data_IF_095824512359
#
_entry.id   IF_095824512359
#
_cell.length_a   1.000
_cell.length_b   1.000
_cell.length_c   1.000
_cell.angle_alpha   90.00
_cell.angle_beta   90.00
_cell.angle_gamma   90.00
#
_symmetry.space_group_name_H-M   'P 1'
#
loop_
_entity.id
_entity.type
_entity.pdbx_description
1 polymer ?
#
# COMPACT_ATOMS: atom_id res chain seq x y z
N UNK A 1 25.06 14.28 12.04
CA UNK A 1 24.50 13.70 10.66
C UNK A 1 23.16 14.89 10.83
N UNK A 2 22.83 15.87 9.94
CA UNK A 2 21.24 16.58 10.09
C UNK A 2 20.35 15.48 9.69
N UNK A 3 19.46 15.24 10.54
CA UNK A 3 17.85 14.81 10.65
C UNK A 3 17.20 15.79 9.61
N UNK A 4 17.22 15.28 7.92
CA UNK A 4 16.01 15.76 7.07
C UNK A 4 14.95 14.72 6.55
N UNK A 5 14.32 15.26 6.43
CA UNK A 5 13.16 14.38 5.55
C UNK A 5 13.68 14.37 4.30
N UNK A 6 13.72 13.35 3.59
CA UNK A 6 14.34 12.67 2.43
C UNK A 6 12.97 12.94 1.37
N UNK A 7 12.01 13.02 2.08
CA UNK A 7 10.76 12.61 1.10
C UNK A 7 9.34 11.50 1.81
N UNK A 8 8.42 11.75 0.74
CA UNK A 8 6.96 11.05 1.43
C UNK A 8 8.18 9.02 1.17
N UNK A 9 7.31 8.78 2.70
CA UNK A 9 7.52 7.51 2.28
C UNK A 9 6.51 6.05 1.93
N UNK A 10 5.76 6.35 2.48
CA UNK A 10 4.36 5.96 1.96
C UNK A 10 3.29 6.64 1.81
N UNK A 11 1.88 6.33 1.55
CA UNK A 11 0.62 7.26 1.46
C UNK A 11 -0.25 6.08 2.07
N UNK A 12 -1.46 6.53 3.42
CA UNK A 12 -2.01 4.95 3.48
C UNK A 12 -3.70 5.52 3.58
N UNK A 13 -4.71 4.65 2.75
CA UNK A 13 -6.07 5.22 2.39
C UNK A 13 -7.07 4.13 2.65
N UNK A 14 -8.23 4.47 3.45
CA UNK A 14 -9.20 3.49 3.45
C UNK A 14 -9.86 3.00 1.93
N UNK A 15 -9.91 1.71 1.59
CA UNK A 15 -11.01 1.30 0.91
C UNK A 15 -12.31 0.40 0.73
N UNK A 16 -13.02 0.67 0.08
CA UNK A 16 -14.12 -1.11 -0.09
C UNK A 16 -13.48 -2.03 -0.67
N UNK A 17 -14.47 -3.02 -1.25
CA UNK A 17 -13.76 -4.03 -1.68
C UNK A 17 -12.51 -4.47 -2.25
N UNK A 18 -11.98 -5.48 -1.29
CA UNK A 18 -10.47 -5.95 -1.81
C UNK A 18 -10.18 -6.22 -3.46
N UNK A 19 -10.41 -6.80 -3.84
CA UNK A 19 -10.74 -7.15 -4.71
C UNK A 19 -10.52 -6.24 -6.12
N UNK A 20 -11.92 -5.34 -5.88
CA UNK A 20 -11.92 -4.09 -6.90
C UNK A 20 -10.11 -3.20 -6.45
N UNK A 21 -10.18 -2.97 -5.22
CA UNK A 21 -8.78 -2.13 -4.89
C UNK A 21 -7.65 -3.00 -5.59
N UNK A 22 -7.62 -4.14 -5.28
CA UNK A 22 -6.18 -5.06 -6.12
C UNK A 22 -5.72 -5.25 -7.43
N UNK A 23 -7.36 -5.25 -7.87
CA UNK A 23 -7.60 -5.05 -9.63
C UNK A 23 -7.19 -3.59 -10.41
N UNK A 24 -7.76 -2.14 -9.59
CA UNK A 24 -7.25 -1.13 -9.65
C UNK A 24 -5.82 -1.42 -9.82
N UNK A 25 -5.33 -1.36 -8.73
CA UNK A 25 -3.76 -0.90 -8.59
C UNK A 25 -2.91 -1.75 -9.13
N UNK A 26 -3.21 -3.04 -9.59
CA UNK A 26 -2.60 -3.95 -10.62
C UNK A 26 -2.79 -3.88 -11.50
N UNK A 27 -3.94 -3.82 -12.15
CA UNK A 27 -4.16 -4.23 -13.65
C UNK A 27 -4.05 -2.76 -14.39
N UNK A 28 -5.00 -1.88 -13.74
CA UNK A 28 -5.05 -0.63 -14.39
C UNK A 28 -4.15 0.17 -13.90
N UNK A 29 -3.21 0.38 -13.05
CA UNK A 29 -2.16 1.23 -12.60
C UNK A 29 -1.10 0.65 -12.64
N UNK A 30 -0.65 -0.62 -12.80
CA UNK A 30 0.89 -1.81 -13.54
C UNK A 30 1.50 -1.40 -11.96
N UNK A 31 0.90 -1.66 -10.73
CA UNK A 31 1.62 -1.30 -9.33
C UNK A 31 1.89 -3.24 -9.15
N UNK A 32 3.10 -3.12 -8.56
CA UNK A 32 3.09 -4.49 -8.16
C UNK A 32 2.33 -4.80 -6.28
N UNK A 33 1.65 -5.51 -6.13
CA UNK A 33 1.46 -6.12 -4.67
C UNK A 33 2.54 -6.60 -4.18
N UNK A 34 2.99 -5.65 -3.06
CA UNK A 34 4.49 -6.02 -2.76
C UNK A 34 4.29 -6.56 -1.49
N UNK A 35 3.21 -6.43 -0.84
CA UNK A 35 2.86 -7.01 0.63
C UNK A 35 1.45 -7.19 0.63
N UNK A 36 1.06 -8.32 1.03
CA UNK A 36 -0.71 -8.30 1.43
C UNK A 36 -0.11 -9.02 3.11
N UNK A 37 -1.10 -8.05 4.10
CA UNK A 37 -0.92 -8.87 5.26
C UNK A 37 -2.56 -8.19 6.03
N UNK A 38 -2.47 -8.20 7.42
CA UNK A 38 -3.57 -7.56 7.60
C UNK A 38 -3.54 -6.48 8.93
N UNK A 39 -4.27 -5.79 9.57
CA UNK A 39 -4.22 -3.93 9.84
C UNK A 39 -3.88 -5.16 11.61
N UNK A 40 -2.50 -4.10 12.36
CA UNK A 40 -1.95 -5.07 13.39
C UNK A 40 -3.36 -4.38 14.42
N UNK A 41 -3.99 -3.32 14.57
CA UNK A 41 -4.57 -3.33 15.59
C UNK A 41 -5.96 -3.46 15.04
N UNK A 42 -6.67 -4.09 13.97
CA UNK A 42 -7.22 -4.97 13.39
C UNK A 42 -7.50 -6.15 12.39
N UNK A 43 -6.69 -7.51 13.30
CA UNK A 43 -6.59 -8.83 12.48
C UNK A 43 -7.53 -9.02 11.05
N UNK A 44 -8.79 -8.60 11.51
CA UNK A 44 -9.88 -8.68 10.42
C UNK A 44 -10.37 -7.69 9.06
N UNK A 45 -9.30 -6.95 9.20
CA UNK A 45 -8.91 -6.08 7.51
C UNK A 45 -7.67 -6.06 7.35
N UNK A 46 -8.00 -6.12 5.64
CA UNK A 46 -6.68 -6.49 5.40
C UNK A 46 -5.91 -5.20 5.09
N UNK A 47 -4.43 -5.66 5.05
CA UNK A 47 -3.36 -4.29 4.62
C UNK A 47 -2.60 -4.73 3.59
N UNK A 48 -2.86 -3.87 2.18
CA UNK A 48 -2.19 -3.94 1.09
C UNK A 48 -1.32 -2.70 0.68
N UNK A 49 -0.15 -3.41 0.43
CA UNK A 49 1.13 -2.68 -0.21
C UNK A 49 1.51 -2.53 -1.47
N UNK A 50 0.92 -1.64 -2.22
CA UNK A 50 1.42 -1.40 -3.13
C UNK A 50 2.27 -0.81 -3.99
N UNK A 51 3.46 -0.73 -4.48
CA UNK A 51 4.32 -0.28 -4.90
C UNK A 51 5.45 -0.65 -6.40
N UNK A 52 6.15 0.00 -6.68
CA UNK A 52 7.12 -0.65 -7.45
C UNK A 52 7.69 -2.06 -7.27
N UNK A 53 8.34 -2.16 -8.13
CA UNK A 53 8.83 -3.54 -7.93
C UNK A 53 9.82 -4.25 -6.90
N UNK A 54 10.39 -3.13 -5.99
CA UNK A 54 10.86 -3.87 -4.84
C UNK A 54 9.92 -2.81 -3.58
N UNK A 55 9.19 -2.26 -3.75
CA UNK A 55 8.57 -1.77 -2.91
C UNK A 55 9.37 0.01 -2.08
N UNK A 56 10.04 0.56 -3.09
CA UNK A 56 10.93 1.76 -2.48
C UNK A 56 10.17 2.73 -1.75
N UNK A 57 10.80 3.49 -0.84
CA UNK A 57 10.23 4.44 0.10
C UNK A 57 9.78 5.68 -1.34
N UNK A 58 8.39 6.40 -1.46
CA UNK A 58 7.89 7.36 -2.12
C UNK A 58 6.90 6.15 -3.29
N UNK A 59 7.19 5.21 -3.58
CA UNK A 59 6.61 4.64 -4.14
C UNK A 59 5.07 3.93 -3.78
N UNK A 60 5.35 3.76 -2.53
CA UNK A 60 4.29 2.78 -1.79
C UNK A 60 2.98 3.56 -1.07
N UNK A 61 1.68 2.31 -1.96
CA UNK A 61 0.44 3.23 -2.15
C UNK A 61 0.03 1.61 -0.63
N UNK A 62 -0.90 2.19 0.68
CA UNK A 62 -0.94 1.32 1.16
C UNK A 62 -2.53 1.07 1.90
N UNK A 63 -3.53 0.34 2.04
CA UNK A 63 -5.00 0.32 1.65
C UNK A 63 -5.71 -0.62 3.02
N UNK A 64 -6.30 -0.36 3.37
CA UNK A 64 -6.86 -1.24 3.89
C UNK A 64 -8.67 -1.35 3.85
N UNK A 65 -9.11 -2.01 3.17
CA UNK A 65 -10.07 -2.27 1.87
C UNK A 65 -11.22 -3.30 3.11
N UNK A 66 -12.14 -3.08 3.15
CA UNK A 66 -13.56 -3.86 3.76
C UNK A 66 -14.41 -4.00 2.70
#
# INVERSE_FOLDING_TARGET
MENRILGLHHITAIAGDAQRNYSFYTKVLGLRLVKKTVNFDDPQTYHFYFGDEAGTPGTILTFFPS
#
